data_IF_795052654582
#
_entry.id   IF_795052654582
#
_cell.length_a   1.000
_cell.length_b   1.000
_cell.length_c   1.000
_cell.angle_alpha   90.00
_cell.angle_beta   90.00
_cell.angle_gamma   90.00
#
_symmetry.space_group_name_H-M   'P 1'
#
loop_
_entity.id
_entity.type
_entity.pdbx_description
1 polymer ?
#
# COMPACT_ATOMS: atom_id res chain seq x y z
N UNK A 1 -53.87 4.17 -19.20
CA UNK A 1 -53.19 3.26 -18.16
C UNK A 1 -51.56 3.07 -18.17
N UNK A 2 -51.01 3.54 -19.76
CA UNK A 2 -49.45 2.69 -19.61
C UNK A 2 -48.92 3.51 -18.95
N UNK A 3 -48.93 4.49 -18.57
CA UNK A 3 -47.93 5.08 -17.94
C UNK A 3 -48.02 5.14 -16.31
N UNK A 4 -49.24 4.87 -15.94
CA UNK A 4 -49.08 4.09 -14.48
C UNK A 4 -48.58 2.97 -13.91
N UNK A 5 -48.15 2.21 -14.79
CA UNK A 5 -47.36 1.14 -15.22
C UNK A 5 -46.24 1.40 -15.00
N UNK A 6 -45.63 2.02 -15.73
CA UNK A 6 -44.31 2.67 -15.45
C UNK A 6 -44.12 3.34 -14.53
N UNK A 7 -44.72 3.69 -13.85
CA UNK A 7 -44.14 4.62 -12.63
C UNK A 7 -44.58 3.13 -11.41
N UNK A 8 -45.46 2.24 -11.39
CA UNK A 8 -45.42 1.07 -10.69
C UNK A 8 -44.20 0.32 -10.58
N UNK A 9 -44.19 0.28 -12.01
CA UNK A 9 -42.69 -0.52 -12.30
C UNK A 9 -41.53 -0.07 -11.66
N UNK A 10 -41.53 1.25 -11.91
CA UNK A 10 -40.34 1.86 -11.47
C UNK A 10 -40.25 2.11 -9.79
N UNK A 11 -40.71 2.22 -8.97
CA UNK A 11 -41.15 2.22 -7.41
C UNK A 11 -40.67 0.31 -7.07
N UNK A 12 -40.91 -0.16 -7.77
CA UNK A 12 -40.49 -1.73 -7.80
C UNK A 12 -39.10 -2.30 -8.05
N UNK A 13 -38.60 -1.42 -8.94
CA UNK A 13 -37.25 -1.73 -9.33
C UNK A 13 -36.67 -1.12 -8.26
N UNK A 14 -36.91 0.11 -7.68
CA UNK A 14 -36.14 1.30 -6.39
C UNK A 14 -35.84 0.46 -5.73
N UNK A 15 -37.09 -0.09 -5.03
CA UNK A 15 -36.93 -0.92 -3.73
C UNK A 15 -36.29 -2.19 -4.01
N UNK A 16 -36.48 -3.25 -5.04
CA UNK A 16 -35.53 -4.14 -4.91
C UNK A 16 -33.88 -3.54 -5.05
N UNK A 17 -33.45 -2.85 -5.65
CA UNK A 17 -31.93 -2.15 -5.42
C UNK A 17 -31.99 -1.63 -4.29
N UNK A 18 -32.85 -1.35 -3.28
CA UNK A 18 -32.77 -0.80 -2.01
C UNK A 18 -32.53 -2.02 -1.17
N UNK A 19 -32.85 -3.11 -1.11
CA UNK A 19 -33.18 -4.24 -0.15
C UNK A 19 -31.82 -4.85 -0.71
N UNK A 20 -31.07 -4.53 -1.98
CA UNK A 20 -29.78 -5.17 -2.15
C UNK A 20 -28.35 -4.23 -1.90
N UNK A 21 -28.96 -3.62 -1.34
CA UNK A 21 -27.82 -2.29 -0.47
C UNK A 21 -27.86 -3.07 1.02
N UNK A 22 -28.37 -3.81 1.43
CA UNK A 22 -28.23 -4.58 2.49
C UNK A 22 -27.58 -5.55 2.67
N UNK A 23 -26.83 -5.77 1.79
CA UNK A 23 -25.93 -7.28 1.41
C UNK A 23 -24.53 -6.88 2.63
N UNK A 24 -24.72 -6.80 4.12
CA UNK A 24 -23.12 -6.35 4.86
C UNK A 24 -22.23 -7.07 3.98
N UNK A 25 -21.09 -6.66 4.03
CA UNK A 25 -20.11 -7.53 3.39
C UNK A 25 -19.80 -7.92 5.02
N UNK A 26 -20.05 -9.39 5.01
CA UNK A 26 -20.11 -10.20 5.87
C UNK A 26 -18.35 -10.27 5.78
N UNK A 27 -17.65 -9.31 7.01
CA UNK A 27 -16.65 -10.03 7.43
C UNK A 27 -16.03 -10.79 7.69
N UNK A 28 -15.61 -12.03 7.07
CA UNK A 28 -15.29 -12.77 7.42
C UNK A 28 -13.92 -12.96 8.51
N UNK A 29 -14.27 -12.51 9.79
CA UNK A 29 -13.25 -13.05 10.48
C UNK A 29 -11.52 -13.76 10.23
N UNK A 30 -10.84 -13.09 9.70
CA UNK A 30 -9.25 -13.79 9.35
C UNK A 30 -9.69 -15.04 10.20
N UNK A 31 -9.49 -15.93 9.15
CA UNK A 31 -9.28 -17.52 9.64
C UNK A 31 -8.12 -17.64 10.44
N UNK A 32 -7.97 -18.89 11.16
CA UNK A 32 -6.89 -18.75 12.35
C UNK A 32 -5.38 -19.08 11.28
N UNK A 33 -4.44 -18.07 11.53
CA UNK A 33 -3.35 -18.15 10.58
C UNK A 33 -2.78 -19.65 10.43
N UNK A 34 -2.42 -20.46 9.83
CA UNK A 34 -1.48 -22.07 9.99
C UNK A 34 -0.54 -21.66 9.53
N UNK A 35 0.27 -22.50 10.08
CA UNK A 35 2.00 -22.84 9.65
C UNK A 35 2.21 -22.52 8.51
N UNK A 36 1.47 -23.12 7.48
CA UNK A 36 1.63 -22.78 5.96
C UNK A 36 1.73 -21.65 5.40
N UNK A 37 0.90 -21.00 6.07
CA UNK A 37 0.24 -19.26 5.45
C UNK A 37 1.68 -18.91 5.80
N UNK A 38 2.12 -18.94 7.09
CA UNK A 38 3.40 -18.23 7.75
C UNK A 38 4.85 -18.62 6.04
N UNK A 39 4.62 -20.18 5.89
CA UNK A 39 5.50 -20.47 5.07
C UNK A 39 6.03 -20.28 3.85
N UNK A 40 4.43 -19.82 3.33
CA UNK A 40 4.46 -19.11 2.26
C UNK A 40 4.80 -17.82 2.31
N UNK A 41 4.27 -17.00 2.93
CA UNK A 41 5.56 -15.40 3.39
C UNK A 41 7.07 -15.45 3.50
N UNK A 42 6.98 -16.24 4.40
CA UNK A 42 8.55 -16.16 4.70
C UNK A 42 9.21 -16.71 3.32
N UNK A 43 8.95 -17.67 2.42
CA UNK A 43 9.56 -18.18 1.34
C UNK A 43 9.74 -17.09 -0.05
N UNK A 44 8.46 -16.38 0.38
CA UNK A 44 8.34 -14.80 -0.75
C UNK A 44 9.10 -14.21 -0.34
N UNK A 45 9.40 -13.65 0.99
CA UNK A 45 10.19 -13.26 1.75
C UNK A 45 11.86 -13.45 1.47
N UNK A 46 12.38 -14.91 1.17
CA UNK A 46 14.02 -15.00 0.81
C UNK A 46 14.08 -14.50 -0.54
N UNK A 47 12.86 -13.56 -1.25
CA UNK A 47 13.55 -13.26 -2.79
C UNK A 47 13.84 -11.65 -2.63
N UNK A 48 13.36 -11.21 -1.47
CA UNK A 48 13.87 -9.36 -1.34
C UNK A 48 15.14 -9.16 -0.50
N UNK A 49 15.51 -8.17 -0.44
CA UNK A 49 16.58 -7.38 0.44
C UNK A 49 16.96 -7.79 1.35
N UNK A 50 15.58 -7.39 2.37
CA UNK A 50 15.60 -7.37 3.32
C UNK A 50 14.38 -8.77 3.91
N UNK A 51 14.88 -10.03 3.92
CA UNK A 51 13.99 -11.33 4.27
C UNK A 51 13.16 -11.19 5.63
N UNK A 52 13.96 -10.70 6.67
CA UNK A 52 13.25 -10.49 7.87
C UNK A 52 12.50 -9.19 8.37
N UNK A 53 12.55 -8.53 7.90
CA UNK A 53 11.90 -7.11 7.29
C UNK A 53 10.67 -7.73 6.93
N UNK A 54 10.71 -7.91 5.86
CA UNK A 54 9.55 -8.54 5.08
C UNK A 54 8.89 -9.17 6.00
N UNK A 55 9.19 -10.55 6.27
CA UNK A 55 8.71 -11.70 7.10
C UNK A 55 8.00 -10.89 8.49
N UNK A 56 8.78 -10.04 9.18
CA UNK A 56 7.89 -9.55 10.22
C UNK A 56 6.78 -8.76 10.16
N UNK A 57 6.88 -7.85 9.36
CA UNK A 57 6.31 -7.13 8.68
C UNK A 57 4.59 -7.85 8.13
N UNK A 58 4.68 -8.65 7.50
CA UNK A 58 3.71 -9.20 6.38
C UNK A 58 3.00 -10.65 7.52
N UNK A 59 3.48 -11.52 8.68
CA UNK A 59 3.68 -12.83 9.22
C UNK A 59 2.04 -12.26 9.78
N UNK A 60 1.91 -11.00 10.60
CA UNK A 60 0.60 -10.91 11.17
C UNK A 60 -0.69 -11.31 9.51
N UNK A 61 -0.26 -10.97 8.99
CA UNK A 61 -1.35 -10.83 7.68
C UNK A 61 -1.67 -11.97 6.96
N UNK A 62 -0.88 -13.11 7.13
CA UNK A 62 -0.69 -14.74 6.74
C UNK A 62 -1.83 -15.22 6.31
N UNK A 63 -3.06 -15.10 7.20
CA UNK A 63 -4.35 -15.72 6.87
C UNK A 63 -5.56 -14.73 5.80
N UNK A 64 -4.96 -13.68 5.83
CA UNK A 64 -5.13 -12.50 4.38
C UNK A 64 -4.46 -12.82 3.31
N UNK A 65 -3.32 -13.67 3.40
CA UNK A 65 -2.58 -13.85 2.09
C UNK A 65 -2.99 -14.96 0.88
N UNK A 66 -3.67 -16.03 1.55
CA UNK A 66 -3.85 -17.23 1.69
C UNK A 66 -3.14 -18.38 0.04
N UNK A 67 -1.74 -17.80 0.34
CA UNK A 67 -1.26 -18.62 -0.54
C UNK A 67 -1.14 -17.89 -1.98
N UNK A 68 -1.59 -16.48 -2.23
CA UNK A 68 -1.68 -15.87 -3.33
C UNK A 68 -0.87 -14.50 -3.56
N UNK A 69 0.41 -14.85 -4.65
CA UNK A 69 1.11 -13.76 -4.72
C UNK A 69 0.54 -12.17 -5.08
N UNK A 70 -0.30 -12.40 -5.56
CA UNK A 70 -1.25 -11.17 -6.15
C UNK A 70 -1.71 -10.36 -4.79
N UNK A 71 -2.13 -11.24 -4.03
CA UNK A 71 -2.91 -10.88 -2.67
C UNK A 71 -1.50 -10.22 -1.83
N UNK A 72 -0.76 -10.69 -1.57
CA UNK A 72 0.76 -10.49 -0.75
C UNK A 72 1.23 -9.43 -1.17
N UNK A 73 1.78 -9.22 -2.62
CA UNK A 73 2.15 -7.94 -3.18
C UNK A 73 1.33 -6.60 -2.76
N UNK A 74 -0.31 -6.70 -2.81
CA UNK A 74 -1.16 -5.47 -2.62
C UNK A 74 -0.91 -5.42 -1.14
N UNK A 75 -0.83 -6.61 -0.17
CA UNK A 75 -0.71 -6.33 1.01
C UNK A 75 0.24 -5.86 1.34
N UNK A 76 1.61 -6.03 1.10
CA UNK A 76 3.03 -5.39 1.03
C UNK A 76 2.87 -3.65 0.95
N UNK A 77 2.44 -3.52 -0.55
CA UNK A 77 2.26 -2.21 -0.91
C UNK A 77 1.57 -1.58 0.28
N UNK A 78 0.22 -1.92 1.03
CA UNK A 78 -0.81 -1.33 1.98
C UNK A 78 0.54 -1.13 3.08
N UNK A 79 0.97 -2.06 3.64
CA UNK A 79 2.00 -1.97 4.81
C UNK A 79 3.11 -0.69 4.69
N UNK A 80 3.24 -0.90 3.36
CA UNK A 80 4.74 0.15 3.62
C UNK A 80 3.49 1.87 2.96
N UNK A 81 2.49 1.42 2.69
CA UNK A 81 2.09 2.86 2.29
C UNK A 81 1.62 3.33 4.02
N UNK A 82 1.31 2.31 4.67
CA UNK A 82 0.67 2.83 6.17
C UNK A 82 2.01 3.58 6.89
N UNK A 83 2.91 2.65 6.29
CA UNK A 83 4.50 2.87 7.45
C UNK A 83 5.16 4.42 6.75
N UNK A 84 4.91 4.68 5.33
CA UNK A 84 4.87 5.80 4.90
C UNK A 84 4.59 7.07 5.31
N UNK A 85 3.36 6.88 5.67
CA UNK A 85 2.10 7.85 6.17
C UNK A 85 2.49 8.34 7.96
N UNK A 86 3.32 7.03 8.60
CA UNK A 86 3.03 7.79 9.88
C UNK A 86 4.65 8.06 9.86
N UNK A 87 5.36 7.82 8.64
CA UNK A 87 6.82 8.18 8.62
C UNK A 87 6.99 9.95 8.05
N UNK A 88 5.85 10.11 7.32
CA UNK A 88 5.87 11.83 6.41
C UNK A 88 4.98 12.30 8.08
N UNK A 89 4.23 11.89 8.88
CA UNK A 89 3.67 12.24 10.01
C UNK A 89 4.87 12.83 11.45
N UNK A 90 5.51 11.93 11.36
CA UNK A 90 6.96 12.18 11.97
C UNK A 90 7.77 13.22 11.58
N UNK A 91 7.90 13.46 10.17
CA UNK A 91 8.91 14.11 9.67
C UNK A 91 7.90 15.68 9.53
N UNK A 92 6.98 15.42 8.94
CA UNK A 92 5.88 16.69 9.52
C UNK A 92 6.02 17.94 10.54
N UNK A 93 6.26 16.93 11.84
CA UNK A 93 6.25 17.44 13.35
C UNK A 93 7.76 18.28 13.47
N UNK A 94 8.73 17.19 13.02
CA UNK A 94 10.11 17.25 12.99
C UNK A 94 10.56 18.43 12.22
N UNK A 95 10.12 18.85 10.81
CA UNK A 95 10.10 20.01 9.94
C UNK A 95 9.55 21.36 10.70
N UNK A 96 8.37 21.05 11.23
CA UNK A 96 8.24 22.61 12.13
C UNK A 96 8.83 22.94 13.11
N UNK A 97 9.84 22.12 14.03
CA UNK A 97 11.05 22.51 14.95
C UNK A 97 12.18 22.33 14.65
N UNK A 98 12.42 22.71 13.13
CA UNK A 98 13.72 22.60 12.27
C UNK A 98 13.89 23.45 11.37
N UNK A 99 14.76 24.21 10.88
CA UNK A 99 14.81 24.96 9.80
C UNK A 99 16.20 23.94 8.66
N UNK A 100 15.94 22.43 8.97
CA UNK A 100 16.87 21.87 8.19
C UNK A 100 16.12 22.13 6.49
N UNK A 101 16.71 22.32 5.61
CA UNK A 101 16.50 21.81 4.70
C UNK A 101 16.18 20.01 4.27
N UNK A 102 16.93 19.36 4.57
CA UNK A 102 16.75 17.71 4.08
C UNK A 102 15.71 17.30 4.87
N UNK A 103 15.49 17.93 6.34
CA UNK A 103 14.01 17.66 7.07
C UNK A 103 12.85 17.89 5.66
N UNK A 104 12.67 18.93 5.62
CA UNK A 104 11.85 19.33 4.49
C UNK A 104 11.55 18.74 2.95
N UNK A 105 12.96 18.61 2.47
CA UNK A 105 13.07 17.47 1.22
C UNK A 105 12.50 16.09 1.53
N UNK A 106 13.20 15.83 2.79
CA UNK A 106 12.64 13.99 3.26
C UNK A 106 11.07 14.09 3.40
N UNK A 107 10.55 15.15 3.86
CA UNK A 107 9.01 15.07 3.63
C UNK A 107 8.36 15.03 2.38
N UNK A 108 9.15 15.88 1.72
CA UNK A 108 8.56 15.64 0.55
C UNK A 108 8.79 14.51 -0.82
N UNK A 109 10.10 13.77 -0.44
CA UNK A 109 10.22 12.74 -0.89
C UNK A 109 9.11 11.47 -0.68
N UNK A 110 9.12 11.15 1.20
CA UNK A 110 8.07 9.83 1.26
C UNK A 110 7.16 10.32 0.71
N UNK A 111 6.70 11.99 0.58
CA UNK A 111 5.69 12.22 0.24
C UNK A 111 5.42 11.30 -1.09
N UNK A 112 6.47 11.43 -1.61
CA UNK A 112 6.69 11.10 -3.12
C UNK A 112 6.26 9.57 -3.17
N UNK A 113 7.09 9.30 -2.41
CA UNK A 113 7.53 7.34 -2.29
C UNK A 113 5.58 7.51 -2.22
N UNK A 114 4.96 7.54 -1.54
CA UNK A 114 3.57 6.99 -0.65
C UNK A 114 2.78 7.20 -2.70
N UNK A 115 2.96 8.16 -3.16
CA UNK A 115 1.93 8.16 -3.86
C UNK A 115 2.40 7.36 -5.11
N UNK A 116 3.89 6.86 -5.25
CA UNK A 116 3.93 5.78 -6.15
C UNK A 116 3.81 4.70 -5.76
N UNK A 117 3.76 4.39 -4.86
CA UNK A 117 3.09 2.93 -3.58
C UNK A 117 1.62 3.19 -4.04
N UNK A 118 0.98 4.26 -3.78
CA UNK A 118 -0.56 4.36 -3.96
C UNK A 118 -0.82 3.87 -5.60
N UNK A 119 -0.37 4.50 -6.62
CA UNK A 119 -0.19 4.14 -7.89
C UNK A 119 0.05 2.54 -8.12
N UNK A 120 0.67 2.16 -7.59
CA UNK A 120 1.31 0.58 -7.79
C UNK A 120 0.29 -0.38 -7.49
N UNK A 121 -0.13 0.24 -5.98
CA UNK A 121 -1.15 -0.62 -5.52
C UNK A 121 -3.00 -0.51 -6.01
N UNK A 122 -2.92 0.64 -6.98
CA UNK A 122 -4.05 0.55 -8.09
C UNK A 122 -4.16 0.21 -9.30
N UNK A 123 -3.10 0.29 -9.84
CA UNK A 123 -2.27 -0.81 -10.95
C UNK A 123 -2.78 -2.27 -10.47
N UNK A 124 -2.14 -2.81 -9.50
CA UNK A 124 -2.54 -3.94 -9.06
C UNK A 124 -4.04 -4.39 -8.53
N UNK A 125 -4.80 -3.56 -8.62
CA UNK A 125 -6.20 -4.02 -8.16
C UNK A 125 -7.31 -3.86 -9.51
N UNK A 126 -6.53 -3.16 -10.58
CA UNK A 126 -7.08 -3.31 -11.65
C UNK A 126 -7.00 -4.35 -12.92
N UNK A 127 -5.58 -4.68 -12.41
CA UNK A 127 -4.47 -5.81 -13.05
C UNK A 127 -5.43 -7.21 -13.10
N UNK A 128 -6.54 -7.36 -12.34
CA UNK A 128 -7.73 -8.71 -12.91
C UNK A 128 -8.79 -8.47 -13.43
N UNK A 129 -9.09 -7.27 -13.96
CA UNK A 129 -10.11 -6.74 -14.54
C UNK A 129 -10.60 -7.16 -16.17
N UNK A 130 -10.31 -8.23 -16.72
CA UNK A 130 -10.11 -8.49 -18.13
C UNK A 130 -11.35 -7.47 -19.13
N UNK A 131 -10.59 -6.45 -19.51
CA UNK A 131 -11.42 -5.65 -20.40
C UNK A 131 -10.59 -5.68 -21.50
N UNK A 132 -12.04 -5.47 -22.68
CA UNK A 132 -11.35 -5.19 -24.37
C UNK A 132 -9.94 -3.91 -23.87
N UNK A 133 -9.54 -4.13 -24.75
CA UNK A 133 -8.39 -2.90 -25.03
C UNK A 133 -7.70 -2.60 -23.19
N UNK A 134 -7.86 -3.89 -22.68
CA UNK A 134 -6.76 -3.20 -21.87
C UNK A 134 -5.23 -4.00 -21.71
N UNK A 135 -4.41 -3.01 -21.12
CA UNK A 135 -2.93 -3.68 -21.54
C UNK A 135 -2.73 -4.66 -21.04
N UNK A 136 -1.67 -5.51 -21.59
CA UNK A 136 -1.10 -6.55 -20.96
C UNK A 136 -0.66 -6.58 -19.20
N UNK A 137 -0.93 -7.78 -18.75
CA UNK A 137 -0.63 -8.07 -17.35
C UNK A 137 1.52 -7.68 -17.44
N UNK A 138 1.92 -8.16 -18.71
CA UNK A 138 3.36 -7.82 -18.11
C UNK A 138 3.53 -6.13 -18.50
N UNK A 139 2.93 -5.46 -19.12
CA UNK A 139 3.10 -3.79 -19.05
C UNK A 139 2.59 -3.02 -18.00
N UNK A 140 1.36 -3.84 -17.53
CA UNK A 140 0.98 -3.51 -15.90
C UNK A 140 1.76 -3.75 -14.99
N UNK A 141 2.20 -4.42 -14.67
CA UNK A 141 3.39 -4.83 -14.05
C UNK A 141 4.29 -4.58 -13.88
N UNK A 142 5.34 -3.99 -15.08
CA UNK A 142 6.52 -3.09 -15.28
C UNK A 142 5.85 -1.72 -14.70
N UNK A 143 4.62 -1.11 -14.75
CA UNK A 143 4.52 0.16 -14.64
C UNK A 143 4.51 -0.30 -12.86
N UNK A 144 4.00 -1.23 -12.44
CA UNK A 144 4.48 -1.31 -10.57
C UNK A 144 5.80 -1.27 -10.28
N UNK A 145 6.40 -2.23 -10.99
CA UNK A 145 7.86 -2.12 -10.71
C UNK A 145 8.70 -0.49 -11.03
N UNK A 146 8.39 -0.26 -12.30
CA UNK A 146 8.87 1.20 -12.28
C UNK A 146 8.20 1.98 -10.81
N UNK A 147 7.23 1.91 -10.19
CA UNK A 147 6.97 2.83 -9.41
C UNK A 147 7.48 2.33 -7.85
N UNK A 148 7.70 1.41 -7.76
CA UNK A 148 8.17 1.11 -6.43
C UNK A 148 9.43 0.86 -6.01
N UNK A 149 10.29 1.08 -8.05
CA UNK A 149 11.85 1.79 -7.75
C UNK A 149 11.74 2.57 -7.26
N UNK A 150 11.14 3.77 -8.27
CA UNK A 150 11.66 5.40 -7.51
C UNK A 150 10.67 5.58 -6.05
N UNK A 151 9.75 4.49 -5.63
CA UNK A 151 9.39 4.91 -4.58
C UNK A 151 10.58 4.68 -2.95
N UNK A 152 11.18 3.50 -3.59
CA UNK A 152 12.26 3.27 -2.59
C UNK A 152 13.81 4.24 -3.34
N UNK A 153 13.94 4.85 -3.86
CA UNK A 153 14.57 6.32 -4.64
C UNK A 153 14.37 7.31 -3.67
N UNK A 154 13.00 7.50 -3.73
CA UNK A 154 12.77 8.73 -2.89
C UNK A 154 13.20 8.76 -1.68
N UNK A 155 13.09 6.99 -0.67
CA UNK A 155 13.18 6.77 0.60
C UNK A 155 14.52 7.20 0.60
N UNK A 156 15.51 6.60 -0.50
CA UNK A 156 17.02 6.56 0.08
C UNK A 156 17.72 8.39 -0.24
N UNK A 157 16.90 9.40 -1.36
CA UNK A 157 17.20 10.29 -1.31
C UNK A 157 16.69 11.12 -0.33
N UNK A 158 15.96 10.75 0.57
CA UNK A 158 15.48 11.83 1.84
C UNK A 158 16.86 11.21 3.19
N UNK A 159 17.03 9.68 3.07
CA UNK A 159 18.07 9.33 4.15
C UNK A 159 19.41 9.87 3.67
N UNK A 160 20.12 9.76 2.28
CA UNK A 160 20.90 10.41 2.06
C UNK A 160 21.25 11.75 2.64
N UNK A 161 20.40 13.06 2.21
CA UNK A 161 20.25 14.25 2.50
C UNK A 161 20.04 14.46 4.11
N UNK A 162 19.58 13.74 4.59
CA UNK A 162 20.19 13.39 5.95
C UNK A 162 21.01 13.30 6.77
N UNK A 163 21.66 12.29 5.87
CA UNK A 163 22.88 11.99 6.61
C UNK A 163 24.51 13.11 6.19
N UNK A 164 24.21 13.42 5.06
CA UNK A 164 24.75 14.64 4.26
C UNK A 164 24.79 16.17 5.25
N UNK A 165 23.11 16.43 5.45
CA UNK A 165 23.17 17.93 6.27
C UNK A 165 23.44 17.72 7.67
N UNK A 166 23.32 16.56 8.63
CA UNK A 166 22.60 16.28 10.03
C UNK A 166 24.02 15.95 10.31
N UNK A 167 24.83 16.58 11.12
CA UNK A 167 25.44 15.80 12.17
C UNK A 167 25.08 14.41 13.26
N UNK A 168 25.97 13.54 13.33
CA UNK A 168 25.33 12.36 14.11
C UNK A 168 24.94 12.65 15.30
N UNK A 169 23.65 11.58 15.50
CA UNK A 169 22.71 12.28 17.09
C UNK A 169 21.78 11.69 16.87
N UNK A 170 20.91 11.77 18.01
CA UNK A 170 19.71 10.71 18.18
C UNK A 170 18.49 11.23 16.91
N UNK A 171 18.40 12.15 16.55
CA UNK A 171 17.33 13.13 15.62
C UNK A 171 17.47 12.15 13.82
N UNK A 172 19.01 11.92 13.36
CA UNK A 172 19.63 12.00 12.45
C UNK A 172 19.21 10.33 12.27
N UNK A 173 19.59 9.51 13.83
CA UNK A 173 19.57 7.96 14.02
C UNK A 173 17.73 7.93 13.37
N UNK A 174 16.88 8.52 14.01
CA UNK A 174 15.38 8.36 14.44
C UNK A 174 14.88 8.65 12.94
N UNK A 175 15.16 9.53 12.14
CA UNK A 175 14.90 9.66 11.17
C UNK A 175 15.22 8.36 9.78
N UNK A 176 16.73 8.47 9.96
CA UNK A 176 16.99 7.28 8.80
C UNK A 176 16.19 5.77 9.32
N UNK A 177 16.13 5.42 10.74
CA UNK A 177 15.37 4.05 10.79
C UNK A 177 13.84 3.99 10.61
N UNK A 178 13.14 5.52 10.83
CA UNK A 178 11.72 5.67 10.18
C UNK A 178 11.83 5.52 8.66
N UNK A 179 12.57 5.89 8.48
CA UNK A 179 12.56 5.83 6.34
C UNK A 179 12.89 4.66 6.17
N UNK A 180 14.04 3.86 6.24
CA UNK A 180 13.91 2.24 6.37
C UNK A 180 13.22 1.45 6.83
N UNK A 181 12.31 1.56 7.67
CA UNK A 181 10.71 0.46 8.20
C UNK A 181 10.24 1.28 6.92
N UNK A 182 9.70 1.47 6.02
CA UNK A 182 9.04 1.88 5.04
C UNK A 182 8.66 0.97 4.07
#
# INVERSE_FOLDING_TARGET
MARQIYTSAFLHLATIFFFFRTISAVRFPPGPTTANDLDFIRTSCNATLYPDVCFTSLAGYASAVQYNPARLARLAIGVSISRAKYTTAYLSKLSRASASAAVHDCVSNVGDAMEKMRGSLRQLREMNHRRPGAPTFRFQMSNVQTWMSAALTDEETCTDGITEEMEDGETKTAVCEKVADV
#
